data_IF_130637779340
#
_entry.id   IF_130637779340
#
_cell.length_a   1.000
_cell.length_b   1.000
_cell.length_c   1.000
_cell.angle_alpha   90.00
_cell.angle_beta   90.00
_cell.angle_gamma   90.00
#
_symmetry.space_group_name_H-M   'P 1'
#
loop_
_entity.id
_entity.type
_entity.pdbx_description
1 polymer ?
#
# COMPACT_ATOMS: atom_id res chain seq x y z
N UNK A 1 5.26 37.75 -11.94
CA UNK A 1 5.48 37.17 -13.00
C UNK A 1 6.17 35.68 -13.12
N UNK A 2 6.24 35.09 -11.62
CA UNK A 2 7.14 33.99 -11.24
C UNK A 2 6.17 32.19 -11.02
N UNK A 3 4.56 33.03 -10.87
CA UNK A 3 3.66 31.56 -10.77
C UNK A 3 3.75 30.73 -11.58
N UNK A 4 3.78 31.07 -12.85
CA UNK A 4 3.77 30.56 -14.15
C UNK A 4 4.80 29.49 -14.85
N UNK A 5 5.84 29.68 -14.14
CA UNK A 5 7.19 28.63 -14.36
C UNK A 5 7.12 27.29 -14.26
N UNK A 6 6.04 26.84 -13.48
CA UNK A 6 5.76 25.52 -12.77
C UNK A 6 4.90 24.56 -14.38
N UNK A 7 4.31 25.19 -14.95
CA UNK A 7 3.65 24.25 -15.81
C UNK A 7 3.90 24.72 -16.98
N UNK A 8 5.38 23.75 -17.35
CA UNK A 8 5.52 23.65 -18.46
C UNK A 8 4.96 22.08 -18.78
N UNK A 9 5.48 21.54 -20.23
CA UNK A 9 4.85 20.63 -21.03
C UNK A 9 5.56 19.16 -20.43
N UNK A 10 6.99 19.08 -20.10
CA UNK A 10 7.11 18.68 -19.62
C UNK A 10 6.13 17.68 -17.77
N UNK A 11 6.04 18.48 -16.89
CA UNK A 11 4.97 18.61 -16.12
C UNK A 11 3.53 18.03 -16.52
N UNK A 12 3.21 18.50 -17.43
CA UNK A 12 2.02 17.97 -17.77
C UNK A 12 2.34 16.54 -18.34
N UNK A 13 2.98 16.20 -19.28
CA UNK A 13 3.46 14.87 -19.59
C UNK A 13 3.48 13.76 -18.10
N UNK A 14 4.69 14.56 -17.20
CA UNK A 14 4.34 13.77 -15.48
C UNK A 14 3.51 13.44 -15.22
N UNK A 15 2.73 14.57 -14.90
CA UNK A 15 1.07 14.33 -14.23
C UNK A 15 0.35 13.33 -14.82
N UNK A 16 -0.26 13.60 -15.88
CA UNK A 16 -0.66 12.37 -16.56
C UNK A 16 -0.31 11.18 -16.65
N UNK A 17 0.99 10.98 -16.87
CA UNK A 17 1.64 10.05 -16.77
C UNK A 17 1.20 8.86 -15.24
N UNK A 18 1.66 9.53 -14.53
CA UNK A 18 1.07 9.17 -13.00
C UNK A 18 -0.78 9.16 -12.57
N UNK A 19 -1.19 10.11 -12.93
CA UNK A 19 -2.73 9.56 -12.63
C UNK A 19 -3.24 8.38 -13.65
N UNK A 20 -2.57 8.56 -14.86
CA UNK A 20 -2.96 7.04 -16.02
C UNK A 20 -2.49 6.07 -15.26
N UNK A 21 -1.39 5.78 -14.47
CA UNK A 21 -0.52 4.58 -13.91
C UNK A 21 -1.09 4.09 -12.90
N UNK A 22 -1.78 4.94 -12.14
CA UNK A 22 -2.38 4.92 -10.60
C UNK A 22 -3.88 4.33 -11.07
N UNK A 23 -4.85 5.35 -12.25
CA UNK A 23 -6.22 4.88 -12.56
C UNK A 23 -5.85 3.38 -13.02
N UNK A 24 -5.19 2.86 -13.95
CA UNK A 24 -4.91 1.83 -14.44
C UNK A 24 -5.20 0.61 -13.23
N UNK A 25 -3.97 0.61 -12.33
CA UNK A 25 -3.43 -0.15 -11.47
C UNK A 25 -4.93 -0.14 -10.22
N UNK A 26 -5.93 0.98 -10.11
CA UNK A 26 -6.88 0.64 -9.35
C UNK A 26 -8.03 0.22 -10.11
N UNK A 27 -8.17 0.75 -11.52
CA UNK A 27 -9.09 -0.30 -12.13
C UNK A 27 -9.13 -1.72 -12.20
N UNK A 28 -7.36 -2.00 -12.50
CA UNK A 28 -7.26 -3.92 -12.44
C UNK A 28 -6.99 -4.69 -11.28
N UNK A 29 -7.49 -3.59 -9.88
CA UNK A 29 -7.41 -4.21 -8.75
C UNK A 29 -8.66 -4.74 -8.30
N UNK A 30 -9.55 -3.56 -8.53
CA UNK A 30 -11.16 -3.78 -8.29
C UNK A 30 -11.66 -4.88 -9.83
N UNK A 31 -11.44 -4.93 -10.57
CA UNK A 31 -11.64 -5.80 -11.85
C UNK A 31 -11.48 -6.83 -11.60
N UNK A 32 -10.32 -7.53 -10.97
CA UNK A 32 -9.45 -8.29 -10.76
C UNK A 32 -9.97 -8.96 -9.43
N UNK A 33 -10.59 -8.60 -8.41
CA UNK A 33 -11.26 -8.85 -7.46
C UNK A 33 -12.66 -8.94 -7.36
N UNK A 34 -13.52 -8.37 -8.10
CA UNK A 34 -14.56 -8.64 -8.45
C UNK A 34 -15.11 -9.48 -9.47
N UNK A 35 -14.01 -10.10 -10.43
CA UNK A 35 -14.11 -11.50 -11.04
C UNK A 35 -13.73 -12.84 -9.97
N UNK A 36 -12.93 -12.35 -9.19
CA UNK A 36 -12.34 -13.72 -8.29
C UNK A 36 -13.43 -13.84 -6.87
N UNK A 37 -13.82 -12.75 -6.80
CA UNK A 37 -15.49 -12.85 -5.95
C UNK A 37 -16.10 -13.48 -6.27
N UNK A 38 -16.62 -13.68 -7.28
CA UNK A 38 -17.47 -14.38 -8.21
C UNK A 38 -17.34 -15.80 -8.16
N UNK A 39 -15.81 -16.61 -7.84
CA UNK A 39 -15.58 -17.46 -8.40
C UNK A 39 -15.75 -18.41 -6.66
N UNK A 40 -16.27 -19.16 -6.25
CA UNK A 40 -16.30 -19.79 -5.32
C UNK A 40 -15.24 -21.12 -4.89
N UNK A 41 -14.58 -21.13 -4.05
CA UNK A 41 -13.33 -22.20 -3.73
C UNK A 41 -13.99 -23.50 -3.25
N UNK A 42 -13.45 -24.38 -3.87
CA UNK A 42 -13.42 -25.89 -3.91
C UNK A 42 -13.54 -26.40 -2.10
N UNK A 43 -13.18 -25.70 -1.11
CA UNK A 43 -13.57 -26.41 -0.20
C UNK A 43 -14.83 -25.50 0.81
N UNK A 44 -15.18 -24.80 -0.27
CA UNK A 44 -16.19 -24.09 0.62
C UNK A 44 -15.63 -23.12 1.85
N UNK A 45 -14.57 -22.59 2.38
CA UNK A 45 -13.45 -21.96 2.98
C UNK A 45 -14.48 -20.97 3.27
N UNK A 46 -14.07 -19.86 4.42
CA UNK A 46 -14.93 -18.50 4.39
C UNK A 46 -12.88 -18.11 4.35
N UNK A 47 -13.44 -16.14 4.26
CA UNK A 47 -12.29 -15.37 4.62
C UNK A 47 -11.51 -15.67 6.05
N UNK A 48 -12.63 -15.43 7.15
CA UNK A 48 -12.20 -15.64 8.26
C UNK A 48 -11.48 -16.99 8.85
N UNK A 49 -12.14 -17.78 8.16
CA UNK A 49 -11.42 -19.33 8.47
C UNK A 49 -9.90 -19.77 7.52
N UNK A 50 -9.46 -18.89 6.51
CA UNK A 50 -8.76 -18.77 5.44
C UNK A 50 -7.48 -18.07 6.64
N UNK A 51 -8.10 -16.96 7.37
CA UNK A 51 -7.13 -15.89 7.89
C UNK A 51 -6.65 -17.09 9.26
N UNK A 52 -7.55 -17.62 9.85
CA UNK A 52 -7.91 -18.74 11.08
C UNK A 52 -6.28 -19.95 11.29
N UNK A 53 -6.74 -19.99 10.09
CA UNK A 53 -5.42 -21.49 9.29
C UNK A 53 -4.00 -20.97 9.25
N UNK A 54 -3.84 -19.98 8.60
CA UNK A 54 -2.70 -18.68 8.12
C UNK A 54 -2.19 -19.13 9.67
N UNK A 55 -2.83 -18.33 10.62
CA UNK A 55 -2.21 -17.71 11.97
C UNK A 55 -2.08 -18.96 12.90
N UNK A 56 -2.63 -20.27 12.59
CA UNK A 56 -2.48 -21.95 12.99
C UNK A 56 -0.58 -22.30 12.89
N UNK A 57 -1.27 -22.25 11.25
CA UNK A 57 0.30 -22.76 10.73
C UNK A 57 1.46 -22.23 10.78
N UNK A 58 1.56 -20.65 11.46
CA UNK A 58 2.52 -20.44 11.85
C UNK A 58 2.71 -19.86 13.51
N UNK A 59 1.73 -21.01 14.11
CA UNK A 59 1.75 -20.86 15.82
C UNK A 59 1.65 -19.01 16.42
N UNK A 60 0.92 -18.44 15.30
CA UNK A 60 0.33 -17.29 16.37
C UNK A 60 -0.75 -17.27 16.78
N UNK A 61 -0.32 -16.82 18.08
CA UNK A 61 -1.78 -17.20 18.91
C UNK A 61 -1.88 -15.45 19.37
N UNK A 62 -3.25 -15.49 19.89
CA UNK A 62 -3.82 -13.61 20.51
C UNK A 62 -3.94 -12.88 19.56
N UNK A 63 -4.13 -13.19 17.78
CA UNK A 63 -4.91 -12.49 17.09
C UNK A 63 -6.40 -12.82 17.07
N UNK A 64 -7.01 -11.79 17.16
CA UNK A 64 -8.47 -12.16 16.67
C UNK A 64 -9.16 -11.50 15.24
N UNK A 65 -10.02 -12.62 15.13
CA UNK A 65 -10.55 -11.63 13.44
C UNK A 65 -11.85 -11.72 13.63
N UNK A 66 -12.30 -10.07 13.00
CA UNK A 66 -13.31 -9.66 13.60
C UNK A 66 -13.54 -9.10 12.30
N UNK A 67 -14.97 -9.26 11.81
CA UNK A 67 -15.81 -8.08 10.69
C UNK A 67 -15.54 -6.79 10.78
N UNK A 68 -15.77 -6.17 10.08
CA UNK A 68 -15.77 -4.58 9.56
C UNK A 68 -16.69 -4.74 8.36
N UNK A 69 -17.26 -3.25 8.49
CA UNK A 69 -18.40 -2.76 7.68
C UNK A 69 -17.49 -2.55 6.07
N UNK A 70 -17.90 -2.20 5.03
CA UNK A 70 -17.61 -1.94 3.63
C UNK A 70 -16.84 -2.96 2.83
N UNK A 71 -16.43 -2.57 1.73
CA UNK A 71 -15.70 -3.58 0.65
C UNK A 71 -14.31 -2.89 0.79
N UNK A 72 -13.30 -4.00 0.56
CA UNK A 72 -11.80 -3.39 0.57
C UNK A 72 -11.44 -2.64 1.56
N UNK A 73 -11.98 -3.28 2.50
CA UNK A 73 -11.76 -2.39 4.39
C UNK A 73 -10.56 -3.14 4.29
N UNK A 74 -10.47 -4.49 4.41
CA UNK A 74 -9.77 -5.28 5.54
C UNK A 74 -8.27 -5.15 5.71
N UNK A 75 -7.97 -5.27 6.80
CA UNK A 75 -6.84 -4.90 7.38
C UNK A 75 -6.21 -5.59 9.01
N UNK A 76 -4.71 -5.53 9.00
CA UNK A 76 -4.35 -6.06 10.11
C UNK A 76 -4.27 -5.06 10.99
N UNK A 77 -4.40 -4.49 12.18
CA UNK A 77 -4.28 -3.64 13.21
C UNK A 77 -3.32 -4.72 13.76
N UNK A 78 -2.04 -4.00 14.27
CA UNK A 78 -0.91 -4.40 15.20
C UNK A 78 -1.15 -3.82 16.64
N UNK A 79 -1.97 -2.20 16.64
CA UNK A 79 -2.16 -1.86 18.28
C UNK A 79 -3.29 -2.80 18.93
N UNK A 80 -4.29 -3.11 17.94
CA UNK A 80 -5.12 -3.62 18.94
C UNK A 80 -4.79 -5.66 18.60
N UNK A 81 -3.97 -6.15 18.05
CA UNK A 81 -3.96 -7.30 17.48
C UNK A 81 -4.93 -7.74 17.11
N UNK A 82 -5.63 -7.20 16.10
CA UNK A 82 -6.77 -7.94 15.19
C UNK A 82 -6.69 -7.95 13.50
N UNK A 83 -6.87 -9.05 13.03
CA UNK A 83 -7.30 -8.90 11.96
C UNK A 83 -8.99 -8.80 12.07
N UNK A 84 -9.13 -7.11 10.65
CA UNK A 84 -10.50 -7.04 10.41
C UNK A 84 -10.83 -7.16 8.70
N UNK A 85 -11.52 -7.89 8.96
CA UNK A 85 -12.21 -8.51 7.04
C UNK A 85 -13.73 -7.83 6.63
N UNK A 86 -13.30 -7.73 5.68
CA UNK A 86 -14.80 -6.57 5.20
C UNK A 86 -15.96 -7.57 4.81
N UNK A 87 -17.32 -6.97 4.43
CA UNK A 87 -18.02 -7.35 4.33
C UNK A 87 -18.10 -8.65 3.05
N UNK A 88 -17.32 -8.48 2.48
CA UNK A 88 -16.97 -9.31 0.94
C UNK A 88 -15.93 -9.91 1.23
N UNK A 89 -15.48 -10.30 2.22
CA UNK A 89 -14.14 -11.20 2.81
C UNK A 89 -14.68 -12.17 3.60
N UNK A 90 -15.07 -11.69 5.07
CA UNK A 90 -15.29 -12.39 6.57
C UNK A 90 -16.08 -13.60 5.89
N UNK A 91 -17.73 -13.26 5.75
CA UNK A 91 -18.02 -14.84 5.41
C UNK A 91 -17.95 -15.45 3.80
N UNK A 92 -16.89 -14.67 3.02
CA UNK A 92 -17.44 -15.14 1.64
C UNK A 92 -16.49 -16.34 1.32
N UNK A 93 -16.87 -17.29 0.75
CA UNK A 93 -16.17 -18.33 0.19
C UNK A 93 -15.34 -18.29 -1.39
N UNK A 94 -15.14 -16.83 -1.78
CA UNK A 94 -14.16 -16.73 -3.10
C UNK A 94 -13.55 -16.70 -2.90
N UNK A 95 -12.56 -17.15 -3.66
CA UNK A 95 -11.68 -17.37 -4.10
C UNK A 95 -10.45 -15.92 -4.21
N UNK A 96 -11.21 -14.81 -4.27
CA UNK A 96 -10.67 -13.17 -3.65
C UNK A 96 -10.50 -13.56 -1.84
N UNK A 97 -11.63 -13.88 -1.33
CA UNK A 97 -11.70 -13.43 0.15
C UNK A 97 -10.32 -14.78 0.75
N UNK A 98 -10.36 -15.59 0.17
CA UNK A 98 -9.13 -16.43 0.97
C UNK A 98 -8.19 -15.59 0.20
N UNK A 99 -7.97 -15.57 -0.63
CA UNK A 99 -6.10 -14.89 -1.05
C UNK A 99 -6.21 -13.42 0.05
N UNK A 100 -7.33 -12.77 0.36
CA UNK A 100 -7.16 -11.74 0.99
C UNK A 100 -6.91 -11.37 2.39
N UNK A 101 -7.43 -12.37 3.04
CA UNK A 101 -7.96 -13.30 4.45
C UNK A 101 -6.74 -13.54 4.71
N UNK A 102 -5.85 -14.26 4.07
CA UNK A 102 -4.62 -15.01 3.91
C UNK A 102 -3.47 -13.54 4.15
N UNK A 103 -3.47 -12.90 3.12
CA UNK A 103 -2.55 -11.75 3.09
C UNK A 103 -2.81 -10.72 4.28
N UNK A 104 -4.12 -10.52 4.81
CA UNK A 104 -3.89 -9.62 6.56
C UNK A 104 -3.73 -10.66 7.37
N UNK A 105 -3.69 -11.99 7.33
CA UNK A 105 -2.75 -12.88 8.25
C UNK A 105 -1.44 -13.15 8.00
N UNK A 106 -1.37 -12.89 7.03
CA UNK A 106 0.37 -12.69 6.54
C UNK A 106 0.96 -11.25 7.30
N UNK A 107 0.29 -10.34 7.60
CA UNK A 107 0.65 -8.97 8.06
C UNK A 107 0.96 -9.40 9.59
N UNK A 108 0.12 -10.34 10.53
CA UNK A 108 0.70 -10.55 11.71
C UNK A 108 1.18 -11.70 12.14
N UNK A 109 1.50 -12.46 10.95
CA UNK A 109 2.71 -13.31 10.80
C UNK A 109 3.99 -12.71 11.02
N UNK A 110 4.14 -11.59 9.92
CA UNK A 110 5.35 -10.72 10.13
C UNK A 110 5.54 -9.66 11.27
N UNK A 111 4.06 -9.53 11.94
CA UNK A 111 3.82 -8.71 13.15
C UNK A 111 4.74 -9.91 14.27
N UNK A 112 4.09 -10.65 14.31
CA UNK A 112 4.75 -11.89 16.03
C UNK A 112 5.85 -12.12 15.37
N UNK A 113 6.23 -12.23 14.29
CA UNK A 113 7.45 -12.72 13.96
C UNK A 113 8.90 -11.60 14.01
N UNK A 114 8.23 -10.12 14.72
CA UNK A 114 9.33 -8.94 14.62
C UNK A 114 9.78 -8.73 13.32
N UNK A 115 9.44 -9.09 12.21
CA UNK A 115 9.87 -9.00 11.06
C UNK A 115 10.51 -7.54 10.47
N UNK A 116 11.70 -7.66 10.17
CA UNK A 116 12.58 -6.47 10.07
C UNK A 116 12.03 -5.19 9.05
N UNK A 117 11.51 -5.48 8.44
CA UNK A 117 11.00 -4.33 7.38
C UNK A 117 9.86 -3.68 7.84
N UNK A 118 8.78 -4.69 8.50
CA UNK A 118 7.64 -4.20 9.35
C UNK A 118 7.94 -3.12 10.11
N UNK A 119 8.85 -3.79 10.95
CA UNK A 119 9.82 -3.14 12.27
C UNK A 119 10.00 -1.05 11.43
N UNK A 120 10.51 -1.55 10.45
CA UNK A 120 11.21 -0.06 9.78
C UNK A 120 10.44 0.77 9.74
N UNK A 121 8.93 0.17 8.63
CA UNK A 121 8.02 0.91 8.37
C UNK A 121 7.13 1.55 9.57
N UNK A 122 7.19 0.39 10.78
CA UNK A 122 6.45 1.39 11.78
C UNK A 122 6.90 2.30 12.53
N UNK A 123 8.12 2.45 12.12
CA UNK A 123 8.94 3.24 12.79
C UNK A 123 9.20 5.04 12.23
N UNK A 124 9.15 4.58 10.96
CA UNK A 124 8.78 5.73 10.21
C UNK A 124 7.61 6.46 9.58
N UNK A 125 6.31 5.63 9.77
CA UNK A 125 5.04 5.93 9.90
C UNK A 125 4.70 7.39 10.56
N UNK A 126 4.91 7.11 11.76
CA UNK A 126 4.91 9.09 13.04
C UNK A 126 5.54 9.90 11.81
N UNK A 127 6.52 9.53 11.68
CA UNK A 127 7.40 10.69 11.17
C UNK A 127 6.94 11.17 9.93
N UNK A 128 7.08 10.02 8.96
CA UNK A 128 6.04 10.17 7.18
C UNK A 128 4.61 10.96 7.09
N UNK A 129 3.81 9.95 8.06
CA UNK A 129 2.73 10.93 8.10
C UNK A 129 2.58 12.19 8.54
N UNK A 130 3.39 13.29 9.94
CA UNK A 130 3.68 14.29 9.74
C UNK A 130 4.46 15.25 8.40
N UNK A 131 5.46 14.53 8.21
CA UNK A 131 6.14 15.18 6.88
C UNK A 131 5.35 15.33 5.45
N UNK A 132 4.45 14.08 5.65
CA UNK A 132 3.50 14.55 4.05
C UNK A 132 2.42 15.70 4.00
N UNK A 133 1.91 15.70 5.43
CA UNK A 133 1.08 17.05 5.60
C UNK A 133 1.64 17.90 5.83
N UNK A 134 2.98 18.42 6.48
CA UNK A 134 3.71 19.41 6.67
C UNK A 134 4.26 20.41 5.07
N UNK A 135 4.85 18.84 4.76
CA UNK A 135 5.49 19.19 3.31
C UNK A 135 5.40 20.53 2.12
N UNK A 136 3.55 20.09 2.44
CA UNK A 136 3.10 21.08 1.42
C UNK A 136 3.16 22.20 2.03
N UNK A 137 2.95 22.10 3.07
CA UNK A 137 2.96 23.72 3.82
C UNK A 137 4.09 24.90 3.17
N UNK A 138 4.96 23.98 4.35
CA UNK A 138 6.53 24.35 3.41
C UNK A 138 6.85 24.50 2.19
N UNK A 139 6.75 24.07 1.29
CA UNK A 139 6.70 24.09 -0.43
C UNK A 139 5.96 25.45 -0.32
N UNK A 140 4.52 25.40 -0.48
CA UNK A 140 3.76 26.62 -1.18
C UNK A 140 4.30 27.83 -0.19
N UNK A 141 4.81 28.06 1.19
CA UNK A 141 5.09 28.71 1.70
C UNK A 141 6.74 29.46 1.28
N UNK A 142 7.50 28.58 0.54
CA UNK A 142 8.67 28.34 0.41
C UNK A 142 8.39 29.31 -0.92
N UNK A 143 7.43 28.60 -2.14
CA UNK A 143 6.69 29.67 -3.46
C UNK A 143 6.42 31.18 -3.05
N UNK A 144 5.85 31.14 -2.02
CA UNK A 144 5.13 32.83 -1.43
C UNK A 144 6.23 33.88 -1.38
N UNK A 145 7.73 33.19 -0.55
CA UNK A 145 8.66 34.32 -0.34
C UNK A 145 9.60 34.04 -1.30
N UNK A 146 10.45 35.01 -1.69
CA UNK A 146 11.44 35.27 -2.64
C UNK A 146 12.95 35.31 -2.09
N UNK A 147 14.16 35.10 -2.57
CA UNK A 147 15.13 35.23 -1.84
C UNK A 147 15.66 33.84 -1.08
N UNK A 148 16.30 34.01 -0.08
CA UNK A 148 17.12 32.97 0.83
C UNK A 148 15.61 32.42 1.90
N UNK A 149 14.69 32.97 2.08
CA UNK A 149 13.67 32.78 3.38
C UNK A 149 12.97 31.96 2.33
N UNK A 150 12.44 31.98 0.88
CA UNK A 150 11.46 31.61 0.80
C UNK A 150 12.65 29.59 0.20
N UNK A 151 13.67 29.96 -0.30
CA UNK A 151 14.58 28.53 -0.60
C UNK A 151 14.53 27.51 0.85
N UNK A 152 14.61 27.96 2.14
CA UNK A 152 14.91 27.43 3.32
C UNK A 152 13.88 26.96 3.37
N UNK A 153 12.25 27.84 3.04
CA UNK A 153 11.36 26.49 3.57
C UNK A 153 11.04 25.83 2.36
N UNK A 154 11.24 26.05 1.01
CA UNK A 154 11.34 24.61 0.14
C UNK A 154 12.65 23.57 0.17
N UNK A 155 13.37 23.95 0.55
CA UNK A 155 14.54 22.73 0.94
C UNK A 155 14.10 21.93 2.29
N UNK A 156 13.52 22.62 3.12
CA UNK A 156 12.35 21.87 4.01
C UNK A 156 11.49 20.87 3.92
N UNK A 157 10.41 21.75 3.07
CA UNK A 157 9.31 21.10 2.61
C UNK A 157 9.89 19.60 1.40
N UNK A 158 10.82 19.96 1.05
CA UNK A 158 11.40 18.88 -0.26
C UNK A 158 12.00 17.87 0.93
N UNK A 159 12.64 18.06 2.16
CA UNK A 159 13.11 16.91 2.84
C UNK A 159 12.02 16.41 3.78
N UNK A 160 11.25 17.19 4.28
CA UNK A 160 10.36 16.40 4.63
C UNK A 160 9.20 15.24 3.60
N UNK A 161 9.02 15.38 2.51
CA UNK A 161 8.63 14.70 1.09
C UNK A 161 9.12 14.05 1.34
N UNK A 162 10.84 14.04 0.95
CA UNK A 162 11.17 12.81 0.69
C UNK A 162 11.16 11.68 2.14
N UNK A 163 10.78 11.87 2.79
CA UNK A 163 10.58 11.00 4.27
C UNK A 163 9.62 10.27 4.36
N UNK A 164 8.25 10.92 3.40
CA UNK A 164 7.38 9.95 3.03
C UNK A 164 7.49 9.20 1.85
N UNK A 165 8.35 9.62 1.16
CA UNK A 165 8.53 8.63 -0.53
C UNK A 165 9.87 7.23 0.07
N UNK A 166 10.64 7.89 1.09
CA UNK A 166 11.35 6.39 1.80
C UNK A 166 9.66 5.55 2.57
N UNK A 167 8.75 6.55 3.30
CA UNK A 167 7.78 5.28 4.13
C UNK A 167 7.43 4.48 2.49
N UNK A 168 6.96 4.92 1.98
CA UNK A 168 6.33 4.38 0.39
C UNK A 168 7.20 3.55 -0.59
N UNK A 169 8.26 3.64 -0.04
CA UNK A 169 9.40 2.39 -0.76
C UNK A 169 9.34 1.44 0.23
N UNK A 170 9.44 1.37 1.73
CA UNK A 170 10.01 0.87 2.68
C UNK A 170 8.24 0.00 2.88
N UNK A 171 7.20 0.07 2.48
CA UNK A 171 6.38 -0.70 2.31
C UNK A 171 5.84 -1.24 1.29
N UNK A 172 6.74 -1.34 0.19
CA UNK A 172 6.71 -2.34 -0.69
C UNK A 172 7.45 -3.90 -0.11
N UNK A 173 8.32 -3.96 0.50
CA UNK A 173 9.06 -5.23 0.91
C UNK A 173 8.31 -6.14 1.85
N UNK A 174 7.35 -5.03 2.50
CA UNK A 174 5.93 -5.91 3.35
C UNK A 174 5.40 -6.65 2.86
N UNK A 175 4.36 -5.70 1.90
CA UNK A 175 3.13 -5.98 0.97
C UNK A 175 4.06 -7.22 0.42
N UNK A 176 4.91 -7.32 -0.55
CA UNK A 176 5.38 -8.62 -1.21
C UNK A 176 5.30 -9.56 -0.38
N UNK A 177 6.15 -9.62 1.25
CA UNK A 177 6.33 -10.23 2.26
C UNK A 177 5.18 -10.92 2.49
N UNK A 178 3.74 -10.15 2.51
CA UNK A 178 3.00 -10.94 3.00
C UNK A 178 1.76 -11.89 2.28
N UNK A 179 2.51 -10.81 0.95
CA UNK A 179 1.76 -11.64 -0.28
C UNK A 179 2.20 -12.62 -0.67
N UNK A 180 3.62 -13.00 -0.51
CA UNK A 180 4.23 -14.36 -0.55
C UNK A 180 3.83 -14.87 0.58
N UNK A 181 3.64 -15.17 1.61
CA UNK A 181 3.63 -16.00 2.88
C UNK A 181 2.02 -16.25 2.61
N UNK A 182 0.99 -15.54 2.24
CA UNK A 182 -0.40 -15.51 1.81
C UNK A 182 -0.17 -16.89 0.73
N UNK A 183 0.53 -16.70 -0.16
CA UNK A 183 0.75 -17.62 -1.25
C UNK A 183 1.12 -18.90 -0.75
N UNK A 184 2.05 -19.08 -0.18
CA UNK A 184 3.21 -20.19 0.35
C UNK A 184 2.09 -21.21 1.50
N UNK A 185 1.19 -20.33 1.75
CA UNK A 185 0.34 -21.02 2.87
C UNK A 185 -0.64 -21.61 2.26
N UNK A 186 -1.53 -20.58 1.15
CA UNK A 186 -2.96 -21.49 0.80
C UNK A 186 -2.19 -22.59 -0.65
N UNK A 187 -1.05 -23.05 -0.96
CA UNK A 187 -0.22 -24.01 -1.62
C UNK A 187 -0.14 -24.85 -0.40
N UNK A 188 0.71 -24.37 0.16
CA UNK A 188 1.21 -25.78 1.36
C UNK A 188 0.23 -26.72 2.02
N UNK A 189 -1.06 -25.54 2.52
CA UNK A 189 -2.15 -25.97 2.86
C UNK A 189 -3.04 -26.66 2.19
N UNK A 190 -2.93 -27.01 0.88
CA UNK A 190 -3.67 -26.91 0.12
C UNK A 190 -5.42 -26.13 0.07
N UNK A 191 -5.50 -25.27 0.66
CA UNK A 191 -6.61 -24.10 0.52
C UNK A 191 -7.16 -23.94 -1.08
N UNK A 192 -6.36 -23.68 -2.01
CA UNK A 192 -6.82 -23.47 -2.89
C UNK A 192 -5.83 -24.10 -4.30
N UNK A 193 -6.70 -24.53 -4.84
CA UNK A 193 -5.99 -25.36 -5.93
C UNK A 193 -6.49 -24.79 -7.58
N UNK A 194 -5.11 -25.19 -8.54
CA UNK A 194 -5.03 -25.32 -9.49
C UNK A 194 -5.68 -23.52 -10.08
N UNK A 195 -7.09 -23.23 -10.56
CA UNK A 195 -6.60 -22.18 -11.21
C UNK A 195 -7.28 -21.28 -9.90
N UNK A 196 -7.80 -21.43 -8.74
CA UNK A 196 -8.03 -20.90 -7.85
C UNK A 196 -7.02 -20.40 -7.30
N UNK A 197 -5.79 -21.40 -6.90
CA UNK A 197 -4.30 -20.73 -6.58
C UNK A 197 -4.24 -19.72 -7.83
N UNK A 198 -3.65 -19.75 -8.93
CA UNK A 198 -4.08 -18.81 -10.22
C UNK A 198 -4.82 -17.68 -9.35
N UNK A 199 -6.10 -17.72 -9.55
CA UNK A 199 -7.12 -16.49 -9.05
C UNK A 199 -6.41 -15.96 -8.06
N UNK A 200 -6.40 -16.62 -6.75
CA UNK A 200 -5.85 -15.98 -5.60
C UNK A 200 -4.41 -14.80 -5.85
N UNK A 201 -3.65 -15.45 -6.51
CA UNK A 201 -2.49 -15.28 -6.82
C UNK A 201 -2.50 -13.47 -7.65
N UNK A 202 -3.78 -13.67 -8.83
CA UNK A 202 -3.95 -12.54 -9.85
C UNK A 202 -4.42 -11.60 -9.03
N UNK A 203 -5.08 -11.49 -8.25
CA UNK A 203 -6.02 -10.62 -6.76
C UNK A 203 -4.73 -10.41 -5.98
N UNK A 204 -3.67 -10.77 -5.57
CA UNK A 204 -2.68 -10.74 -4.78
C UNK A 204 -1.88 -8.95 -5.29
N UNK A 205 -1.25 -10.09 -6.69
CA UNK A 205 -0.37 -9.05 -7.58
C UNK A 205 -0.90 -8.18 -8.37
N UNK A 206 -2.66 -7.77 -8.31
CA UNK A 206 -3.12 -6.72 -8.41
C UNK A 206 -2.85 -5.51 -7.54
N UNK A 207 -3.29 -6.19 -6.52
CA UNK A 207 -3.08 -5.60 -5.31
C UNK A 207 -1.27 -4.35 -5.09
N UNK A 208 -0.52 -5.23 -5.11
CA UNK A 208 0.79 -5.37 -5.34
C UNK A 208 1.12 -4.12 -5.62
N UNK A 209 0.22 -4.25 -7.29
CA UNK A 209 1.07 -2.95 -7.96
C UNK A 209 0.11 -1.57 -7.87
N UNK A 210 -0.53 -2.02 -7.01
CA UNK A 210 -1.03 -0.12 -6.40
C UNK A 210 -0.05 0.72 -5.66
N UNK A 211 0.81 -0.75 -4.66
CA UNK A 211 1.43 -0.04 -3.96
C UNK A 211 3.24 0.93 -4.82
N UNK A 212 3.40 0.20 -5.80
CA UNK A 212 4.37 0.11 -7.13
C UNK A 212 3.80 0.95 -7.62
N UNK A 213 2.58 1.54 -8.13
CA UNK A 213 2.28 2.45 -8.72
C UNK A 213 2.50 4.26 -7.61
N UNK A 214 2.13 3.96 -6.34
CA UNK A 214 2.51 5.13 -5.04
C UNK A 214 3.64 5.32 -4.84
N UNK A 215 4.56 4.29 -4.99
CA UNK A 215 6.09 4.37 -5.11
C UNK A 215 6.72 5.12 -6.25
N UNK A 216 6.14 4.75 -7.19
CA UNK A 216 6.52 5.51 -8.75
C UNK A 216 6.35 6.91 -8.76
N UNK A 217 5.18 7.24 -8.41
CA UNK A 217 4.43 8.58 -8.44
C UNK A 217 5.23 9.50 -7.60
N UNK A 218 5.04 8.71 -5.87
CA UNK A 218 6.03 9.51 -4.87
C UNK A 218 7.29 10.16 -5.30
N UNK A 219 7.91 8.95 -6.18
CA UNK A 219 9.64 9.49 -6.42
C UNK A 219 9.63 10.30 -7.51
N UNK A 220 8.57 10.14 -8.60
CA UNK A 220 8.69 11.08 -9.30
C UNK A 220 8.12 12.56 -9.00
N UNK A 221 6.94 12.90 -8.31
CA UNK A 221 7.12 14.23 -7.65
C UNK A 221 8.14 14.81 -7.11
N UNK A 222 9.23 13.58 -6.28
CA UNK A 222 10.17 14.37 -5.31
C UNK A 222 11.09 15.31 -6.37
N UNK A 223 11.31 13.82 -7.55
CA UNK A 223 12.23 14.49 -8.90
C UNK A 223 11.93 16.18 -9.05
N UNK A 224 10.79 16.20 -9.01
CA UNK A 224 9.76 17.04 -9.77
C UNK A 224 10.01 18.08 -8.81
N UNK A 225 10.03 18.53 -7.73
CA UNK A 225 10.03 18.96 -6.62
C UNK A 225 12.02 19.75 -6.58
N UNK A 226 12.58 18.82 -6.83
CA UNK A 226 14.53 19.03 -6.99
C UNK A 226 14.35 19.62 -7.60
N UNK A 227 13.78 19.34 -9.27
CA UNK A 227 13.84 20.19 -10.67
C UNK A 227 13.64 21.48 -10.16
N UNK A 228 12.60 21.90 -9.60
CA UNK A 228 11.79 23.07 -9.61
C UNK A 228 12.73 23.99 -8.59
N UNK A 229 13.23 23.01 -7.53
CA UNK A 229 14.19 24.29 -6.77
C UNK A 229 15.67 24.81 -7.35
N UNK A 230 16.03 23.64 -7.91
CA UNK A 230 17.28 23.84 -8.19
C UNK A 230 16.98 24.96 -9.95
N UNK A 231 15.98 25.03 -10.45
CA UNK A 231 16.04 26.18 -11.34
C UNK A 231 15.73 27.76 -10.93
N UNK A 232 15.28 27.37 -9.88
CA UNK A 232 14.42 28.75 -8.99
C UNK A 232 15.86 29.21 -8.19
N UNK A 233 16.81 28.39 -8.42
CA UNK A 233 18.34 28.98 -7.68
C UNK A 233 19.17 29.91 -8.76
N UNK A 234 18.92 29.75 -9.94
CA UNK A 234 19.55 30.11 -11.43
C UNK A 234 19.15 31.10 -11.48
#
# INVERSE_FOLDING_TARGET
MGFFYGFDMTYLVFIVSCIIITLICQVKVKTTFSKYSQIRNSRNMTGAQAAEYVLRQHGVTGVRIEHVAGSMTDHFDPRTNVIRLSDTVFNSTSVAAVGVACHEAGHAVQHAENYLPNRIRSFILPVARLGSSLSWIFIIVGFCFTQRVGFVFLYIGIILFALSVLFTIATLPVEFNASKRALETIRNGDLLYGEEYTGAKRVLQAAAMTYVAAALTAIMQLLRLIIIANNRRR
#
